data_IF_186551067520
#
_entry.id   IF_186551067520
#
_cell.length_a   1.000
_cell.length_b   1.000
_cell.length_c   1.000
_cell.angle_alpha   90.00
_cell.angle_beta   90.00
_cell.angle_gamma   90.00
#
_symmetry.space_group_name_H-M   'P 1'
#
loop_
_entity.id
_entity.type
_entity.pdbx_description
1 polymer ?
#
# COMPACT_ATOMS: atom_id res chain seq x y z
N UNK A 1 -12.90 -8.49 4.09
CA UNK A 1 -11.42 -8.58 4.35
C UNK A 1 -10.69 -8.69 3.30
N UNK A 2 -9.70 -7.53 2.99
CA UNK A 2 -8.22 -7.65 2.01
C UNK A 2 -7.43 -8.97 2.30
N UNK A 3 -7.30 -9.52 1.34
CA UNK A 3 -5.74 -10.27 1.22
C UNK A 3 -5.03 -9.19 0.35
N UNK A 4 -3.70 -9.61 1.05
CA UNK A 4 -2.46 -9.25 0.15
C UNK A 4 -1.52 -10.40 0.06
N UNK A 5 -1.11 -10.12 -1.34
CA UNK A 5 -0.24 -11.56 -1.92
C UNK A 5 1.34 -10.38 -2.46
N UNK A 6 2.51 -11.18 -2.12
CA UNK A 6 3.58 -10.26 -2.52
C UNK A 6 3.53 -11.06 -3.75
N UNK A 7 3.74 -9.46 -4.41
CA UNK A 7 4.80 -10.00 -6.08
C UNK A 7 6.37 -9.35 -6.31
N UNK A 8 6.93 -10.22 -6.72
CA UNK A 8 8.26 -10.57 -6.98
C UNK A 8 8.41 -9.20 -7.55
N UNK A 9 9.69 -8.21 -7.79
CA UNK A 9 10.05 -7.39 -8.64
C UNK A 9 10.00 -7.98 -10.54
N UNK A 10 10.89 -9.11 -10.26
CA UNK A 10 10.67 -9.89 -11.29
C UNK A 10 9.64 -10.50 -12.42
N UNK A 11 8.37 -9.98 -11.52
CA UNK A 11 7.18 -10.76 -12.06
C UNK A 11 6.43 -9.49 -12.36
N UNK A 12 6.60 -8.41 -11.30
CA UNK A 12 6.45 -6.97 -11.98
C UNK A 12 6.91 -6.24 -13.28
N UNK A 13 7.86 -7.35 -13.94
CA UNK A 13 8.72 -6.32 -15.47
C UNK A 13 8.47 -7.44 -15.77
N UNK A 14 7.38 -8.30 -15.67
CA UNK A 14 7.36 -9.78 -16.90
C UNK A 14 5.58 -9.39 -17.43
N UNK A 15 5.31 -8.81 -18.20
CA UNK A 15 4.14 -8.51 -19.32
C UNK A 15 3.28 -9.50 -19.42
N UNK A 16 3.88 -10.98 -19.86
CA UNK A 16 2.97 -12.28 -20.02
C UNK A 16 2.53 -12.37 -18.69
N UNK A 17 3.20 -12.29 -17.41
CA UNK A 17 3.00 -12.80 -15.93
C UNK A 17 1.48 -11.38 -15.63
N UNK A 18 1.56 -10.36 -15.99
CA UNK A 18 0.81 -9.06 -15.81
C UNK A 18 -0.49 -9.58 -16.61
N UNK A 19 -0.11 -9.38 -18.13
CA UNK A 19 -1.72 -10.45 -18.86
C UNK A 19 -2.28 -11.30 -18.53
N UNK A 20 -1.44 -12.18 -17.59
CA UNK A 20 -2.09 -13.51 -17.22
C UNK A 20 -2.68 -13.22 -15.86
N UNK A 21 -2.06 -12.46 -14.86
CA UNK A 21 -3.32 -11.68 -13.66
C UNK A 21 -4.57 -10.75 -14.34
N UNK A 22 -4.23 -10.57 -15.23
CA UNK A 22 -5.11 -9.42 -16.12
C UNK A 22 -6.10 -10.37 -16.35
N UNK A 23 -6.18 -11.13 -17.03
CA UNK A 23 -7.04 -12.14 -17.87
C UNK A 23 -7.74 -13.10 -16.95
N UNK A 24 -7.37 -12.86 -15.56
CA UNK A 24 -7.67 -14.42 -14.51
C UNK A 24 -8.50 -13.54 -13.38
N UNK A 25 -8.14 -12.44 -13.60
CA UNK A 25 -8.77 -11.33 -12.67
C UNK A 25 -10.09 -11.67 -11.20
N UNK A 26 -9.45 -11.64 -10.18
CA UNK A 26 -10.51 -12.43 -9.08
C UNK A 26 -11.78 -11.66 -9.21
N UNK A 27 -12.84 -12.50 -9.05
CA UNK A 27 -14.13 -11.50 -8.66
C UNK A 27 -13.40 -10.01 -7.94
N UNK A 28 -14.61 -9.14 -7.88
CA UNK A 28 -14.23 -7.49 -7.40
C UNK A 28 -14.70 -7.38 -5.92
N UNK A 29 -15.40 -8.64 -5.23
CA UNK A 29 -15.60 -9.14 -4.22
C UNK A 29 -14.77 -10.01 -3.33
N UNK A 30 -13.50 -10.18 -4.25
CA UNK A 30 -12.36 -10.97 -3.35
C UNK A 30 -11.53 -9.43 -3.50
N UNK A 31 -11.42 -9.11 -2.02
CA UNK A 31 -10.58 -7.72 -2.22
C UNK A 31 -9.05 -8.24 -2.04
N UNK A 32 -8.72 -8.39 -3.28
CA UNK A 32 -6.74 -9.07 -3.46
C UNK A 32 -6.20 -7.81 -3.63
N UNK A 33 -5.28 -7.36 -2.85
CA UNK A 33 -4.21 -6.39 -3.08
C UNK A 33 -2.84 -7.23 -3.28
N UNK A 34 -1.86 -6.32 -4.53
CA UNK A 34 -0.26 -7.19 -4.79
C UNK A 34 0.35 -6.06 -4.23
N UNK A 35 1.41 -6.87 -3.44
CA UNK A 35 2.37 -6.09 -2.15
C UNK A 35 3.47 -6.22 -3.43
N UNK A 36 4.18 -5.05 -3.64
CA UNK A 36 5.22 -5.16 -4.27
C UNK A 36 6.26 -4.38 -3.54
N UNK A 37 7.11 -5.07 -3.36
CA UNK A 37 8.87 -4.14 -2.36
C UNK A 37 9.14 -2.95 -3.22
N UNK A 38 9.73 -2.27 -2.33
CA UNK A 38 10.42 -0.61 -3.03
C UNK A 38 11.80 -1.39 -3.96
N UNK A 39 12.41 -2.04 -3.89
CA UNK A 39 13.34 -2.78 -4.62
C UNK A 39 13.35 -3.42 -5.45
N UNK A 40 12.14 -3.76 -5.69
CA UNK A 40 11.30 -4.53 -6.87
C UNK A 40 10.68 -3.30 -8.08
N UNK A 41 10.23 -2.55 -8.02
CA UNK A 41 10.42 -0.78 -8.58
C UNK A 41 11.32 -0.44 -8.88
N UNK A 42 12.74 -0.67 -8.09
CA UNK A 42 14.25 0.61 -8.59
C UNK A 42 14.90 -0.20 -9.53
N UNK A 43 14.68 -1.62 -9.61
CA UNK A 43 15.43 -2.92 -10.79
C UNK A 43 15.20 -2.63 -12.23
N UNK A 44 13.75 -2.45 -11.87
CA UNK A 44 13.33 -2.26 -13.55
C UNK A 44 11.82 -1.12 -13.29
N UNK A 45 12.51 -0.04 -13.91
CA UNK A 45 11.49 1.09 -13.32
C UNK A 45 10.67 1.05 -14.03
N UNK A 46 10.91 1.19 -15.74
CA UNK A 46 9.99 1.47 -16.71
C UNK A 46 8.88 0.77 -17.05
N UNK A 47 9.33 -0.70 -16.64
CA UNK A 47 8.20 -1.69 -16.94
C UNK A 47 7.46 -1.94 -15.57
N UNK A 48 8.43 -1.44 -14.53
CA UNK A 48 7.28 -1.71 -13.36
C UNK A 48 5.85 -0.55 -13.42
N UNK A 49 6.50 0.42 -13.84
CA UNK A 49 4.92 1.56 -13.50
C UNK A 49 3.95 1.25 -14.98
N UNK A 50 4.74 1.06 -15.77
CA UNK A 50 3.77 0.57 -16.79
C UNK A 50 2.65 -0.56 -16.36
N UNK A 51 3.16 -1.54 -15.89
CA UNK A 51 2.27 -2.88 -15.40
C UNK A 51 1.34 -2.39 -14.10
N UNK A 52 2.32 -1.93 -13.16
CA UNK A 52 1.41 -1.29 -12.05
C UNK A 52 0.12 -0.60 -12.62
N UNK A 53 0.60 0.68 -13.44
CA UNK A 53 -0.20 1.30 -14.41
C UNK A 53 -1.59 0.76 -14.75
N UNK A 54 -1.36 -0.87 -15.55
CA UNK A 54 -2.04 -1.43 -16.14
C UNK A 54 -3.22 -2.17 -15.10
N UNK A 55 -2.59 -2.51 -13.85
CA UNK A 55 -3.00 -3.64 -12.96
C UNK A 55 -4.50 -2.84 -12.65
N UNK A 56 -3.70 -1.27 -11.90
CA UNK A 56 -4.31 0.03 -11.40
C UNK A 56 -6.10 0.11 -12.08
N UNK A 57 -5.82 0.02 -13.35
CA UNK A 57 -6.50 0.74 -14.68
C UNK A 57 -7.46 -0.91 -14.20
N UNK A 58 -7.39 -2.25 -14.26
CA UNK A 58 -8.09 -2.84 -14.11
C UNK A 58 -8.57 -3.19 -12.85
N UNK A 59 -8.34 -2.33 -11.84
CA UNK A 59 -8.93 -1.92 -10.72
C UNK A 59 -8.33 -3.42 -9.30
N UNK A 60 -7.28 -3.67 -9.93
CA UNK A 60 -6.44 -4.39 -9.34
C UNK A 60 -5.48 -3.78 -8.08
N UNK A 61 -5.74 -3.52 -6.57
CA UNK A 61 -4.97 -2.31 -5.84
C UNK A 61 -3.45 -3.19 -5.93
N UNK A 62 -2.77 -2.20 -5.61
CA UNK A 62 -1.40 -2.46 -5.49
C UNK A 62 -0.90 -1.33 -4.40
N UNK A 63 0.28 -2.30 -3.51
CA UNK A 63 0.51 -1.76 -2.33
C UNK A 63 2.01 -1.53 -2.29
N UNK A 64 2.93 -0.74 -2.28
CA UNK A 64 4.35 -0.42 -1.92
C UNK A 64 4.90 -0.72 -0.71
N UNK A 65 5.67 -2.45 -0.70
CA UNK A 65 5.72 -2.16 0.37
C UNK A 65 7.32 -1.95 1.05
N UNK A 66 7.74 -2.49 2.38
CA UNK A 66 8.61 -2.36 2.56
C UNK A 66 9.63 -0.67 2.70
N UNK A 67 8.87 -0.14 2.38
CA UNK A 67 9.34 1.41 2.39
C UNK A 67 9.87 1.87 3.31
N UNK A 68 11.04 2.65 3.30
CA UNK A 68 12.22 3.18 3.89
C UNK A 68 13.08 2.15 4.84
N UNK A 69 13.07 0.91 4.51
CA UNK A 69 13.92 0.12 4.69
C UNK A 69 15.38 0.11 4.15
N UNK A 70 15.55 0.96 3.26
CA UNK A 70 16.58 1.04 2.29
C UNK A 70 16.77 2.74 1.98
N UNK A 71 17.22 2.59 0.59
CA UNK A 71 17.81 4.15 -0.29
C UNK A 71 16.48 4.53 -0.89
N UNK A 72 15.10 5.04 0.08
CA UNK A 72 13.99 5.20 -0.85
C UNK A 72 13.91 6.70 -1.32
N UNK A 73 13.73 6.05 -2.23
CA UNK A 73 13.41 7.70 -3.44
C UNK A 73 12.03 8.22 -3.55
N UNK A 74 11.67 9.29 -2.89
CA UNK A 74 10.97 9.88 -3.97
C UNK A 74 10.35 9.81 -4.87
N UNK A 75 11.26 10.21 -5.88
CA UNK A 75 11.41 10.18 -7.14
C UNK A 75 10.30 9.70 -7.83
N UNK A 76 9.96 8.33 -7.56
CA UNK A 76 9.38 7.18 -7.87
C UNK A 76 8.21 6.63 -7.73
N UNK A 77 7.85 7.63 -6.02
CA UNK A 77 6.48 7.39 -5.44
C UNK A 77 5.44 8.60 -6.63
N UNK A 78 6.09 9.81 -6.94
CA UNK A 78 5.78 10.26 -8.01
C UNK A 78 4.81 9.71 -9.55
N UNK A 79 5.20 8.31 -9.83
CA UNK A 79 5.12 7.67 -10.83
C UNK A 79 4.09 6.19 -10.81
N UNK A 80 4.26 6.15 -9.91
CA UNK A 80 3.59 4.62 -9.15
C UNK A 80 2.59 5.07 -9.31
N UNK A 81 1.35 3.82 -9.65
CA UNK A 81 0.08 3.83 -9.29
C UNK A 81 -0.34 3.08 -8.26
N UNK A 82 -0.09 3.70 -7.18
CA UNK A 82 -0.77 2.35 -5.74
C UNK A 82 -1.86 3.15 -5.18
N UNK A 83 -2.17 1.91 -3.99
CA UNK A 83 -3.44 2.37 -3.23
C UNK A 83 -3.02 2.51 -1.94
N UNK A 84 -1.67 1.81 -1.89
CA UNK A 84 -1.45 2.21 -0.35
C UNK A 84 0.44 1.90 -0.32
N UNK A 85 0.96 2.21 0.88
CA UNK A 85 2.58 2.73 1.74
C UNK A 85 2.43 2.22 2.41
N UNK A 86 3.35 1.21 2.26
CA UNK A 86 3.66 0.56 3.70
C UNK A 86 5.53 0.54 4.65
N UNK A 87 4.74 0.98 5.72
CA UNK A 87 5.96 1.92 6.10
C UNK A 87 6.67 0.63 6.91
N UNK A 88 8.13 0.19 6.72
CA UNK A 88 9.12 -0.65 7.20
C UNK A 88 8.99 -1.25 8.51
N UNK A 89 8.85 -1.82 9.25
CA UNK A 89 9.13 -2.13 10.81
C UNK A 89 10.58 -1.08 11.03
N UNK A 90 10.97 -0.82 10.66
CA UNK A 90 12.41 -0.08 11.32
C UNK A 90 12.03 1.39 11.64
N UNK A 91 11.06 1.69 10.57
CA UNK A 91 10.63 3.37 10.37
C UNK A 91 9.88 3.11 12.00
N UNK A 92 8.44 1.97 12.10
CA UNK A 92 7.85 2.44 13.05
C UNK A 92 8.21 1.91 14.29
N UNK A 93 9.51 1.11 14.58
CA UNK A 93 9.64 0.78 15.62
C UNK A 93 10.63 2.13 16.34
N UNK A 94 11.58 3.08 15.57
CA UNK A 94 11.93 4.45 15.88
C UNK A 94 10.77 5.42 16.22
N UNK A 95 9.81 5.46 15.81
CA UNK A 95 9.31 6.46 16.04
C UNK A 95 8.66 7.02 17.73
N UNK A 96 8.95 5.91 18.56
CA UNK A 96 8.89 6.02 19.84
C UNK A 96 9.89 6.47 20.33
N UNK A 97 11.02 6.21 20.09
CA UNK A 97 12.29 6.76 20.18
C UNK A 97 13.58 7.78 20.23
N UNK A 98 12.66 8.43 19.15
CA UNK A 98 13.29 10.15 18.52
C UNK A 98 12.12 10.86 17.87
N UNK A 99 12.41 12.30 18.19
CA UNK A 99 11.56 12.94 17.69
C UNK A 99 11.78 13.60 16.45
N UNK A 100 12.57 12.95 15.80
CA UNK A 100 12.98 12.97 14.78
C UNK A 100 12.56 12.50 13.82
N UNK A 101 12.66 10.86 14.39
CA UNK A 101 11.69 9.69 13.24
C UNK A 101 10.69 9.74 13.25
N UNK A 102 9.92 10.59 14.42
CA UNK A 102 8.58 10.90 14.43
C UNK A 102 8.08 11.75 13.16
N UNK A 103 8.76 12.85 13.27
CA UNK A 103 8.48 14.22 12.15
C UNK A 103 9.07 13.30 10.71
N UNK A 104 9.65 12.50 10.85
CA UNK A 104 10.60 12.12 9.15
C UNK A 104 9.03 11.27 8.71
N UNK A 105 8.52 10.09 9.77
CA UNK A 105 7.43 9.12 9.75
C UNK A 105 5.98 9.89 9.03
N UNK A 106 5.81 11.44 9.91
CA UNK A 106 4.74 12.14 10.02
C UNK A 106 4.97 12.61 8.24
N UNK A 107 6.12 13.28 8.05
CA UNK A 107 6.37 13.58 6.99
C UNK A 107 5.90 12.50 5.24
N UNK A 108 6.73 11.25 5.91
CA UNK A 108 6.28 10.29 4.78
C UNK A 108 4.62 10.08 4.78
N UNK A 109 3.54 10.32 5.52
CA UNK A 109 2.46 10.03 5.67
C UNK A 109 1.46 10.81 5.10
N UNK A 110 2.16 12.26 5.89
CA UNK A 110 1.22 13.36 4.84
C UNK A 110 2.02 13.24 2.79
N UNK A 111 3.09 12.96 2.58
CA UNK A 111 3.68 12.84 1.21
C UNK A 111 2.14 11.52 0.87
N UNK A 112 2.26 10.67 1.44
CA UNK A 112 1.44 9.53 1.04
C UNK A 112 -0.14 9.72 1.13
N UNK A 113 -0.15 9.99 1.69
CA UNK A 113 -1.83 10.93 1.28
C UNK A 113 -2.16 12.12 0.36
N UNK A 114 -1.14 12.76 0.50
CA UNK A 114 -1.02 13.76 -0.60
C UNK A 114 -1.15 13.07 -1.78
N UNK A 115 -0.28 11.91 -2.24
CA UNK A 115 -0.42 11.48 -3.53
C UNK A 115 -1.25 10.23 -3.74
N UNK A 116 -2.24 10.09 -2.75
CA UNK A 116 -3.95 9.91 -2.76
C UNK A 116 -3.85 7.88 -2.31
N UNK A 117 -2.83 7.61 -1.72
CA UNK A 117 -2.52 6.47 -0.90
C UNK A 117 -2.67 6.53 0.52
N UNK A 118 -3.39 5.13 0.91
CA UNK A 118 -3.51 4.65 2.44
C UNK A 118 -1.92 4.78 2.67
N UNK A 119 -1.78 4.81 4.23
CA UNK A 119 -0.34 4.39 5.06
C UNK A 119 -0.94 3.23 5.82
N UNK A 120 0.08 2.23 5.67
CA UNK A 120 0.10 1.39 6.58
C UNK A 120 1.39 1.14 7.55
N UNK A 121 1.08 0.66 8.71
CA UNK A 121 2.37 0.77 9.37
C UNK A 121 2.45 -0.68 9.97
N UNK A 122 3.84 -1.13 9.70
CA UNK A 122 3.96 -2.42 9.62
C UNK A 122 4.79 -2.76 11.23
N UNK A 123 4.83 -3.90 11.58
CA UNK A 123 5.46 -4.88 12.99
C UNK A 123 4.92 -4.07 14.07
N UNK A 124 3.74 -3.32 14.65
CA UNK A 124 3.42 -3.07 15.24
C UNK A 124 3.18 -3.73 16.49
N UNK A 125 3.60 -4.19 17.26
CA UNK A 125 4.30 -4.93 18.75
C UNK A 125 3.42 -4.70 19.39
N UNK A 126 3.16 -3.65 20.29
CA UNK A 126 2.33 -2.86 21.22
C UNK A 126 1.49 -2.41 21.16
N UNK A 127 0.90 -1.32 22.09
CA UNK A 127 -0.29 -0.37 22.38
C UNK A 127 0.51 0.77 22.22
N UNK A 128 0.99 1.11 22.40
CA UNK A 128 2.16 2.64 22.75
C UNK A 128 2.46 2.59 21.03
N UNK A 129 3.51 2.09 20.58
CA UNK A 129 3.35 2.27 18.86
C UNK A 129 2.42 2.23 18.34
N UNK A 130 1.38 1.30 18.61
CA UNK A 130 -0.62 1.74 18.16
C UNK A 130 -0.77 3.24 17.87
N UNK A 131 -1.09 3.45 19.26
CA UNK A 131 -0.97 4.67 19.71
C UNK A 131 -0.18 6.09 18.66
N UNK A 132 0.89 5.90 18.72
CA UNK A 132 1.84 6.68 18.26
C UNK A 132 1.68 7.25 16.56
N UNK A 133 1.23 5.71 15.75
CA UNK A 133 1.81 5.72 14.57
C UNK A 133 0.19 5.94 14.11
N UNK A 134 -0.38 5.75 14.86
CA UNK A 134 -2.30 6.31 14.55
C UNK A 134 -2.33 7.78 15.05
N UNK A 135 -1.63 8.27 16.30
CA UNK A 135 -1.26 9.91 15.81
C UNK A 135 -0.69 10.53 15.23
N UNK A 136 0.37 9.47 14.50
CA UNK A 136 1.07 10.12 13.03
C UNK A 136 -0.17 10.19 11.67
N UNK A 137 -1.06 9.80 11.71
CA UNK A 137 -2.07 9.41 10.72
C UNK A 137 -2.00 8.49 9.96
N UNK A 138 -1.14 7.22 10.25
CA UNK A 138 -1.76 5.91 9.61
C UNK A 138 -3.36 5.28 10.04
N UNK A 139 -3.20 4.58 8.36
CA UNK A 139 -4.74 4.43 8.31
C UNK A 139 -5.03 3.23 8.88
N UNK A 140 -3.69 2.06 8.56
CA UNK A 140 -3.57 1.19 8.94
C UNK A 140 -2.77 0.58 9.86
N UNK A 141 -2.62 -0.69 10.79
CA UNK A 141 -1.74 -1.17 11.41
C UNK A 141 -1.71 -2.46 11.15
N UNK A 142 -0.90 -3.16 10.73
CA UNK A 142 -0.38 -4.07 10.72
C UNK A 142 1.18 -4.91 12.17
N UNK A 143 0.81 -6.40 12.53
CA UNK A 143 1.51 -6.43 13.60
C UNK A 143 1.44 -7.45 14.70
N UNK A 144 2.22 -8.13 15.30
CA UNK A 144 2.15 -8.89 17.00
C UNK A 144 1.15 -8.32 17.41
N UNK A 145 0.60 -6.55 17.41
CA UNK A 145 -0.53 -6.10 18.71
C UNK A 145 -1.98 -7.03 18.29
N UNK A 146 -1.83 -6.69 16.47
CA UNK A 146 -3.66 -7.13 16.63
C UNK A 146 -3.72 -8.81 15.96
N UNK A 147 -2.63 -9.47 15.87
CA UNK A 147 -2.61 -10.67 15.56
C UNK A 147 -1.12 -11.33 15.39
N UNK A 148 -1.23 -12.86 15.69
CA UNK A 148 0.00 -13.25 15.37
C UNK A 148 -0.34 -14.05 13.54
N UNK A 149 0.82 -14.42 13.02
CA UNK A 149 -0.12 -15.41 11.96
C UNK A 149 -0.06 -16.71 12.27
N UNK A 150 -1.38 -16.95 12.27
CA UNK A 150 -2.30 -17.94 12.11
C UNK A 150 -2.48 -19.11 11.09
N UNK A 151 -3.41 -20.54 11.62
CA UNK A 151 -3.82 -21.37 10.10
C UNK A 151 -4.94 -20.75 9.90
N UNK A 152 -5.65 -20.88 8.67
CA UNK A 152 -6.95 -20.05 7.86
C UNK A 152 -7.80 -20.26 8.85
N UNK A 153 -8.38 -21.66 9.47
CA UNK A 153 -9.29 -22.10 10.36
C UNK A 153 -9.56 -20.69 11.59
N UNK A 154 -8.29 -20.74 12.11
CA UNK A 154 -8.05 -19.38 13.67
C UNK A 154 -8.96 -18.30 13.22
N UNK A 155 -7.79 -17.80 11.82
CA UNK A 155 -8.31 -16.52 10.95
C UNK A 155 -9.74 -16.58 10.98
N UNK A 156 -10.58 -17.40 10.61
CA UNK A 156 -11.86 -17.71 9.84
C UNK A 156 -12.64 -17.57 11.42
N UNK A 157 -12.26 -17.82 12.81
CA UNK A 157 -12.77 -17.71 13.81
C UNK A 157 -12.16 -16.50 14.78
N UNK A 158 -11.54 -15.91 14.41
CA UNK A 158 -11.53 -14.53 15.35
C UNK A 158 -12.13 -13.18 14.10
N UNK A 159 -12.03 -13.70 12.91
CA UNK A 159 -12.75 -12.58 12.27
C UNK A 159 -14.23 -12.81 11.95
N UNK A 160 -15.00 -13.76 12.55
CA UNK A 160 -16.32 -14.40 13.03
C UNK A 160 -16.79 -13.13 14.82
N UNK A 161 -15.23 -13.64 16.11
CA UNK A 161 -15.76 -12.68 16.95
C UNK A 161 -15.38 -11.30 16.77
N UNK A 162 -14.16 -10.92 16.00
CA UNK A 162 -14.18 -9.31 16.12
C UNK A 162 -14.92 -8.78 15.20
N UNK A 163 -15.86 -9.09 14.21
CA UNK A 163 -17.05 -8.80 13.67
C UNK A 163 -17.94 -8.05 14.98
N UNK A 164 -17.83 -8.30 16.23
CA UNK A 164 -18.21 -7.81 17.80
C UNK A 164 -17.17 -7.00 18.39
N UNK A 165 -15.87 -6.10 18.07
CA UNK A 165 -14.71 -5.56 18.63
C UNK A 165 -14.53 -4.56 18.35
N UNK A 166 -14.85 -3.52 18.88
CA UNK A 166 -14.34 -2.07 18.55
C UNK A 166 -12.89 -1.61 18.28
N UNK A 167 -12.64 -1.53 17.06
CA UNK A 167 -11.24 -0.92 16.84
C UNK A 167 -10.19 -0.17 18.04
N UNK A 168 -8.86 -0.36 18.66
CA UNK A 168 -8.55 0.47 19.11
C UNK A 168 -8.28 1.76 19.18
N UNK A 169 -8.69 2.67 20.13
CA UNK A 169 -8.52 4.28 20.18
C UNK A 169 -7.58 4.23 18.96
N UNK A 170 -8.02 5.30 18.26
CA UNK A 170 -7.08 6.10 17.02
C UNK A 170 -7.24 5.35 16.26
N UNK A 171 -8.09 4.01 15.53
CA UNK A 171 -7.79 3.44 14.64
C UNK A 171 -9.16 3.56 14.10
N UNK A 172 -9.55 3.72 13.08
CA UNK A 172 -10.79 3.62 11.98
C UNK A 172 -10.96 1.99 11.48
N UNK A 173 -11.91 1.57 11.72
CA UNK A 173 -11.90 0.30 11.03
C UNK A 173 -12.60 0.73 9.24
N UNK A 174 -11.64 -0.25 8.64
CA UNK A 174 -12.09 0.26 7.17
C UNK A 174 -12.76 -0.49 6.65
N UNK A 175 -13.95 -0.44 6.86
CA UNK A 175 -15.13 -0.97 6.10
C UNK A 175 -14.62 -1.04 4.95
N UNK A 176 -14.95 -2.03 3.85
CA UNK A 176 -14.76 -2.14 2.33
C UNK A 176 -15.37 -0.98 2.02
N UNK A 177 -14.52 -0.13 0.94
CA UNK A 177 -14.96 0.96 0.46
C UNK A 177 -16.20 1.04 -0.38
N UNK A 178 -17.32 1.25 0.04
CA UNK A 178 -18.44 1.35 -0.96
C UNK A 178 -18.32 1.61 -2.70
N UNK A 179 -18.90 1.11 -3.07
CA UNK A 179 -18.63 1.60 -4.92
C UNK A 179 -18.38 2.97 -5.42
N UNK A 180 -17.66 3.53 -5.86
CA UNK A 180 -17.19 4.89 -6.14
C UNK A 180 -16.49 5.29 -5.71
N UNK A 181 -15.05 5.42 -5.99
CA UNK A 181 -14.67 6.55 -6.81
C UNK A 181 -14.24 5.61 -8.23
N UNK A 182 -14.83 5.95 -9.20
CA UNK A 182 -14.31 5.73 -10.83
C UNK A 182 -13.18 6.87 -10.80
N UNK A 183 -12.08 6.65 -11.35
CA UNK A 183 -11.23 7.18 -11.80
C UNK A 183 -11.64 8.19 -12.92
N UNK A 184 -12.25 9.10 -12.51
CA UNK A 184 -11.87 10.10 -13.96
C UNK A 184 -10.60 10.47 -14.70
N UNK A 185 -10.41 9.41 -15.78
CA UNK A 185 -9.56 10.09 -16.50
C UNK A 185 -9.72 11.34 -16.74
N UNK A 186 -9.62 12.62 -16.41
CA UNK A 186 -10.11 13.99 -16.95
C UNK A 186 -8.82 14.05 -16.69
N UNK A 187 -8.26 14.61 -18.12
CA UNK A 187 -7.40 16.06 -18.47
C UNK A 187 -5.44 15.32 -18.14
N UNK A 188 -4.65 14.56 -19.10
CA UNK A 188 -3.74 14.71 -19.15
C UNK A 188 -3.33 14.30 -20.66
N UNK A 189 -4.00 14.18 -21.57
CA UNK A 189 -3.68 14.11 -23.26
C UNK A 189 -2.90 15.20 -23.14
N UNK A 190 -1.11 14.71 -22.94
CA UNK A 190 -0.62 15.90 -23.51
C UNK A 190 -0.41 15.20 -25.27
N UNK A 191 -0.79 16.39 -26.05
CA UNK A 191 -0.62 15.93 -27.45
C UNK A 191 0.78 16.27 -27.96
N UNK A 192 1.61 14.73 -28.30
CA UNK A 192 2.81 14.55 -28.59
C UNK A 192 3.09 15.56 -30.04
N UNK A 193 2.28 16.51 -30.74
CA UNK A 193 2.56 16.84 -31.72
C UNK A 193 2.69 18.36 -31.74
N UNK A 194 3.44 18.87 -30.47
CA UNK A 194 3.84 20.49 -30.09
C UNK A 194 5.12 20.74 -29.62
N UNK A 195 5.53 19.95 -30.07
CA UNK A 195 7.47 19.91 -30.03
C UNK A 195 7.72 19.83 -31.39
N UNK A 196 8.18 20.87 -31.94
CA UNK A 196 8.83 20.94 -33.09
C UNK A 196 9.27 22.55 -32.82
N UNK A 197 10.61 22.95 -32.29
CA UNK A 197 11.77 23.60 -32.44
C UNK A 197 12.16 24.13 -34.03
N UNK A 198 11.42 25.55 -34.50
CA UNK A 198 12.25 26.20 -35.78
C UNK A 198 13.76 26.11 -35.05
#
# INVERSE_FOLDING_TARGET
MPFAVNLSGRLVGDEDFVDWILARKPPREADLRLEITETAVIDQPEMAFANVARLAAAGAPCSIDDYGSGLSSLSYLKRIWADELKLDKSLVDEVGRSARDAVITRSIVDLAHGLGMKVVAEGVEDAQTAALVAGLGCDIGQGFFFARPMPLAQLLDLMRAEAAIAPPPGWRRTLPAGPGRSCRASDAAVDPRRARPR
#
